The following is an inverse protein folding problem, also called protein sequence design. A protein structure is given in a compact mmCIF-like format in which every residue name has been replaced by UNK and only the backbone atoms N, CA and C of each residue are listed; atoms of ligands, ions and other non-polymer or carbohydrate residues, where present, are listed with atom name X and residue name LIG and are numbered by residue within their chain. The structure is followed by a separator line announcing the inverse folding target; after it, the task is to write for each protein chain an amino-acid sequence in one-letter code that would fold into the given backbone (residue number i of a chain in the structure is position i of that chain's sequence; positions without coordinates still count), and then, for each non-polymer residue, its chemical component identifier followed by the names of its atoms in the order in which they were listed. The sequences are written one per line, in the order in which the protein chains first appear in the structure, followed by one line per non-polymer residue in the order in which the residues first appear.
data_IF_388903748371
#
_entry.id   IF_388903748371
#
_cell.length_a   1.000
_cell.length_b   1.000
_cell.length_c   1.000
_cell.angle_alpha   90.00
_cell.angle_beta   90.00
_cell.angle_gamma   90.00
#
_symmetry.space_group_name_H-M   'P 1'
#
loop_
_entity.id
_entity.type
_entity.pdbx_description
1 polymer ?
#
# COMPACT_ATOMS: atom_id res chain seq x y z
N UNK A 1 -19.84 -7.65 40.98
CA UNK A 1 -21.06 -7.29 40.60
C UNK A 1 -21.33 -7.93 38.91
N UNK A 2 -22.01 -8.30 37.99
CA UNK A 2 -22.34 -8.74 36.94
C UNK A 2 -22.79 -7.38 36.01
N UNK A 3 -22.07 -6.87 35.32
CA UNK A 3 -22.66 -5.87 34.46
C UNK A 3 -23.86 -6.18 34.00
N UNK A 4 -24.68 -4.66 34.23
CA UNK A 4 -26.46 -4.90 33.86
C UNK A 4 -26.22 -3.77 32.82
N UNK A 5 -26.65 -3.64 31.74
CA UNK A 5 -27.55 -2.70 30.90
C UNK A 5 -28.88 -2.62 30.59
N UNK A 6 -29.69 -1.85 30.53
CA UNK A 6 -30.77 -1.81 29.94
C UNK A 6 -30.99 -2.68 29.30
N UNK A 7 -32.23 -3.02 28.36
CA UNK A 7 -32.95 -4.17 27.37
C UNK A 7 -31.47 -4.33 27.25
N UNK A 8 -30.46 -4.84 27.82
CA UNK A 8 -29.62 -6.22 26.95
C UNK A 8 -28.93 -7.34 27.58
N UNK A 9 -28.75 -8.20 27.52
CA UNK A 9 -28.71 -9.86 28.47
C UNK A 9 -26.92 -9.77 27.90
N UNK A 10 -26.03 -9.51 28.83
CA UNK A 10 -24.69 -9.64 28.66
C UNK A 10 -24.35 -11.38 28.55
N UNK A 11 -23.65 -11.93 27.25
CA UNK A 11 -23.24 -13.52 27.53
C UNK A 11 -21.56 -13.48 27.96
N UNK A 12 -20.88 -12.93 27.28
CA UNK A 12 -19.70 -13.39 27.43
C UNK A 12 -18.79 -11.95 26.76
N UNK A 13 -17.59 -12.24 27.69
CA UNK A 13 -16.10 -11.10 27.01
C UNK A 13 -15.90 -11.25 25.46
N UNK A 14 -16.10 -10.67 24.54
CA UNK A 14 -15.61 -10.92 23.44
C UNK A 14 -13.87 -10.49 23.27
N UNK A 15 -13.35 -9.20 23.93
CA UNK A 15 -12.15 -8.53 23.95
C UNK A 15 -12.08 -7.96 25.12
N UNK A 16 -10.76 -7.48 25.86
CA UNK A 16 -10.08 -6.74 26.64
C UNK A 16 -9.17 -5.58 26.42
N UNK A 17 -9.62 -4.44 25.58
CA UNK A 17 -8.77 -3.36 25.11
C UNK A 17 -8.40 -2.42 26.92
N UNK A 18 -7.00 -1.59 26.48
CA UNK A 18 -6.49 -0.76 27.27
C UNK A 18 -7.87 0.17 28.16
N UNK A 19 -8.79 0.76 26.76
CA UNK A 19 -9.57 1.85 26.73
C UNK A 19 -11.08 1.45 26.78
N UNK A 20 -11.36 0.18 26.25
CA UNK A 20 -12.81 -0.30 26.45
C UNK A 20 -12.77 -1.80 26.58
N UNK A 21 -13.48 -2.16 26.69
CA UNK A 21 -14.15 -4.06 26.93
C UNK A 21 -15.37 -4.06 25.67
N UNK A 22 -15.23 -5.04 25.11
CA UNK A 22 -16.07 -5.57 24.36
C UNK A 22 -16.85 -6.90 24.58
N UNK A 23 -18.10 -7.08 24.83
CA UNK A 23 -18.92 -8.24 25.09
C UNK A 23 -19.81 -8.45 24.07
N UNK A 24 -20.72 -9.66 24.38
CA UNK A 24 -21.28 -10.18 23.43
C UNK A 24 -22.76 -10.04 24.10
N UNK A 25 -23.65 -9.74 23.90
CA UNK A 25 -25.04 -9.47 24.17
C UNK A 25 -26.13 -9.63 23.87
N UNK A 26 -27.44 -10.46 24.40
CA UNK A 26 -28.99 -10.58 23.02
C UNK A 26 -29.35 -8.68 23.63
N UNK A 27 -29.66 -8.13 23.15
CA UNK A 27 -30.71 -7.30 22.95
C UNK A 27 -32.37 -7.61 22.77
N UNK A 28 -33.01 -7.18 24.10
CA UNK A 28 -34.09 -7.95 24.27
C UNK A 28 -35.17 -7.66 23.61
N UNK A 29 -34.93 -6.41 23.17
CA UNK A 29 -36.19 -5.60 22.11
C UNK A 29 -36.29 -6.51 20.73
N UNK A 30 -35.47 -6.18 20.20
CA UNK A 30 -35.32 -7.34 19.19
C UNK A 30 -34.83 -8.67 19.13
N UNK A 31 -34.60 -9.28 20.38
CA UNK A 31 -33.99 -11.09 20.24
C UNK A 31 -32.59 -11.25 19.61
N UNK A 32 -31.87 -10.03 19.18
CA UNK A 32 -30.71 -10.33 18.60
C UNK A 32 -29.60 -10.13 19.14
N UNK A 33 -28.37 -10.59 18.60
CA UNK A 33 -27.04 -10.20 18.83
C UNK A 33 -26.61 -9.48 18.57
N UNK A 34 -25.53 -8.76 19.34
CA UNK A 34 -25.13 -7.66 19.42
C UNK A 34 -23.63 -7.38 20.13
N UNK A 35 -22.49 -6.70 19.28
CA UNK A 35 -21.35 -6.25 20.40
C UNK A 35 -21.69 -5.20 21.04
N UNK A 36 -21.25 -5.16 21.77
CA UNK A 36 -21.42 -4.05 23.00
C UNK A 36 -19.93 -3.92 23.59
N UNK A 37 -19.26 -2.00 23.26
CA UNK A 37 -18.05 -2.00 23.50
C UNK A 37 -19.13 -1.01 24.71
N UNK A 38 -18.01 -1.15 25.99
CA UNK A 38 -17.86 -0.21 27.10
C UNK A 38 -16.41 0.40 27.88
N UNK A 39 -16.53 2.02 27.76
CA UNK A 39 -15.35 2.71 28.09
C UNK A 39 -14.98 1.96 29.51
N UNK A 40 -13.40 1.42 29.68
CA UNK A 40 -12.83 1.26 30.87
C UNK A 40 -13.29 1.96 32.17
N UNK A 41 -13.58 1.47 33.50
CA UNK A 41 -14.22 2.32 34.32
C UNK A 41 -12.76 3.20 34.72
N UNK A 42 -11.60 3.19 34.93
CA UNK A 42 -10.47 3.99 34.52
C UNK A 42 -10.61 5.34 33.73
N UNK A 43 -11.18 5.12 32.73
CA UNK A 43 -11.46 6.44 31.73
C UNK A 43 -12.81 7.26 31.93
N UNK A 44 -13.71 6.09 32.29
CA UNK A 44 -15.22 6.65 32.44
C UNK A 44 -15.22 7.74 33.40
N UNK A 45 -13.97 7.46 34.64
CA UNK A 45 -14.36 8.76 35.55
C UNK A 45 -13.63 9.93 35.34
N UNK A 46 -13.16 10.09 34.14
CA UNK A 46 -12.36 10.97 33.65
C UNK A 46 -13.31 11.94 32.59
N UNK A 47 -14.12 12.93 33.21
CA UNK A 47 -15.28 13.19 31.77
C UNK A 47 -14.86 13.45 30.90
N UNK A 48 -13.64 14.41 30.46
CA UNK A 48 -13.14 14.61 29.61
C UNK A 48 -13.36 13.61 28.41
N UNK A 49 -12.78 12.26 28.91
CA UNK A 49 -12.69 10.71 28.10
C UNK A 49 -14.20 10.30 27.89
N UNK A 50 -14.97 10.65 28.94
CA UNK A 50 -16.61 10.22 28.92
C UNK A 50 -16.93 11.56 27.74
N UNK A 51 -17.13 12.50 28.06
CA UNK A 51 -17.53 12.93 26.29
C UNK A 51 -16.89 13.04 25.33
N UNK A 52 -15.82 12.69 25.17
CA UNK A 52 -15.20 12.52 23.72
C UNK A 52 -16.32 10.92 23.78
N UNK A 53 -16.16 10.08 24.59
CA UNK A 53 -16.83 8.63 23.95
C UNK A 53 -17.83 8.80 23.19
N UNK A 54 -18.47 9.34 23.66
CA UNK A 54 -20.40 9.96 23.66
C UNK A 54 -20.16 10.90 22.32
N UNK A 55 -19.82 12.01 22.15
CA UNK A 55 -19.37 12.64 20.95
C UNK A 55 -19.04 12.06 19.56
N UNK A 56 -18.00 10.55 20.12
CA UNK A 56 -17.57 10.38 18.60
C UNK A 56 -18.60 8.97 18.50
N UNK A 57 -18.77 8.21 19.12
CA UNK A 57 -19.95 6.80 19.67
C UNK A 57 -20.73 7.82 18.84
N UNK A 58 -22.25 8.79 18.80
CA UNK A 58 -22.66 9.63 18.15
C UNK A 58 -22.18 9.79 16.84
N UNK A 59 -20.81 10.12 16.56
CA UNK A 59 -20.68 10.68 15.18
C UNK A 59 -21.02 9.05 14.44
N UNK A 60 -20.42 8.12 14.90
CA UNK A 60 -20.20 7.17 14.07
C UNK A 60 -21.70 6.12 13.47
N UNK A 61 -22.51 6.51 14.71
CA UNK A 61 -24.27 6.48 14.75
C UNK A 61 -24.49 6.94 13.64
N UNK A 62 -24.28 8.41 13.44
CA UNK A 62 -24.80 8.92 12.17
C UNK A 62 -24.02 8.53 10.81
N UNK A 63 -23.22 8.03 10.75
CA UNK A 63 -22.83 6.95 9.78
C UNK A 63 -23.30 5.86 8.99
N UNK A 64 -24.26 5.98 7.87
CA UNK A 64 -24.66 4.41 7.51
C UNK A 64 -24.19 4.22 6.01
N UNK A 65 -23.31 3.14 5.88
CA UNK A 65 -22.68 2.96 5.07
C UNK A 65 -22.18 1.29 4.59
N UNK A 66 -22.51 0.37 4.10
CA UNK A 66 -22.47 -0.74 3.85
C UNK A 66 -21.24 -1.68 4.56
N UNK A 67 -19.82 -0.89 3.93
CA UNK A 67 -18.83 -1.20 4.68
C UNK A 67 -18.16 -0.67 6.17
N UNK A 68 -19.28 -0.22 6.94
CA UNK A 68 -18.67 0.63 8.20
C UNK A 68 -19.69 -0.31 9.21
N UNK A 69 -18.79 -0.36 10.62
CA UNK A 69 -19.76 -1.21 11.37
C UNK A 69 -21.09 -0.11 11.87
N UNK A 70 -22.55 -0.42 11.84
CA UNK A 70 -23.59 -0.30 12.22
C UNK A 70 -23.67 -0.25 13.36
N UNK A 71 -23.75 1.16 14.14
CA UNK A 71 -24.35 1.29 15.71
C UNK A 71 -25.65 1.18 15.32
N UNK A 72 -26.03 0.89 16.85
CA UNK A 72 -27.32 0.46 17.05
C UNK A 72 -27.93 2.02 18.00
N UNK A 73 -26.96 1.62 19.35
CA UNK A 73 -27.45 2.65 20.28
C UNK A 73 -26.41 2.91 21.00
N UNK A 74 -26.28 4.20 21.56
CA UNK A 74 -24.97 4.62 22.47
C UNK A 74 -25.90 4.91 23.63
N UNK A 75 -24.95 5.38 24.63
CA UNK A 75 -25.93 5.19 26.08
C UNK A 75 -24.73 5.40 27.38
N UNK A 76 -25.77 5.71 28.71
CA UNK A 76 -24.56 5.23 29.83
C UNK A 76 -25.62 4.95 30.60
N UNK A 77 -25.53 4.00 31.58
CA UNK A 77 -25.82 3.42 33.01
C UNK A 77 -24.74 3.12 33.58
N UNK A 78 -25.04 3.81 35.00
CA UNK A 78 -24.56 3.57 36.22
C UNK A 78 -23.37 3.71 36.09
N UNK A 79 -22.52 4.83 35.34
CA UNK A 79 -21.56 5.26 35.12
C UNK A 79 -20.75 4.54 33.90
N UNK A 80 -21.50 3.38 33.50
CA UNK A 80 -20.50 3.00 32.38
C UNK A 80 -21.18 3.57 31.04
N UNK A 81 -20.31 4.32 29.89
CA UNK A 81 -20.54 4.65 28.48
C UNK A 81 -20.53 3.27 27.85
N UNK A 82 -21.52 3.22 26.96
CA UNK A 82 -21.67 1.90 25.86
C UNK A 82 -21.95 2.38 24.65
N UNK A 83 -21.45 1.66 23.58
CA UNK A 83 -21.81 1.42 22.65
C UNK A 83 -22.50 0.29 21.96
N UNK A 84 -23.72 -0.23 21.25
CA UNK A 84 -24.11 -1.33 20.60
C UNK A 84 -23.94 -1.21 19.36
N UNK A 85 -23.43 -2.09 18.67
CA UNK A 85 -23.06 -2.80 17.34
C UNK A 85 -22.82 -3.60 16.88
N UNK A 86 -23.43 -3.96 15.80
CA UNK A 86 -23.67 -5.14 14.71
C UNK A 86 -22.26 -6.13 14.75
N UNK A 87 -22.86 -7.11 15.58
CA UNK A 87 -22.06 -8.77 16.07
C UNK A 87 -21.73 -9.75 15.13
N UNK A 88 -20.12 -9.73 14.03
CA UNK A 88 -19.89 -10.10 13.40
C UNK A 88 -18.75 -11.02 13.37
N UNK A 89 -19.04 -12.57 12.59
CA UNK A 89 -18.49 -13.57 13.04
C UNK A 89 -18.22 -14.25 11.68
N UNK A 90 -17.43 -13.47 10.64
CA UNK A 90 -16.50 -14.16 9.78
C UNK A 90 -15.04 -13.46 10.18
N UNK A 91 -14.59 -13.24 11.17
CA UNK A 91 -13.10 -13.70 11.68
C UNK A 91 -12.93 -11.84 10.97
N UNK A 92 -11.60 -11.55 11.24
CA UNK A 92 -10.62 -10.46 11.17
C UNK A 92 -9.86 -10.62 10.11
N UNK A 93 -9.48 -9.39 9.08
CA UNK A 93 -8.76 -9.31 7.86
C UNK A 93 -7.24 -9.88 8.55
N UNK A 94 -6.60 -9.88 9.84
CA UNK A 94 -5.43 -10.17 10.58
C UNK A 94 -5.48 -11.56 10.72
N UNK A 95 -6.51 -12.41 10.69
CA UNK A 95 -6.85 -14.00 10.47
C UNK A 95 -6.85 -14.50 8.66
N UNK A 96 -7.20 -13.41 7.79
CA UNK A 96 -6.99 -14.01 6.71
C UNK A 96 -6.02 -13.47 5.73
N UNK A 97 -5.46 -12.43 6.29
CA UNK A 97 -3.54 -12.34 6.21
C UNK A 97 -3.23 -13.26 6.38
N UNK A 98 -2.77 -13.63 7.85
CA UNK A 98 -2.39 -14.93 8.09
C UNK A 98 -2.54 -16.10 7.42
N UNK A 99 -3.41 -16.57 7.02
CA UNK A 99 -4.02 -17.70 6.23
C UNK A 99 -3.82 -17.33 4.94
N UNK A 100 -3.30 -16.22 4.28
CA UNK A 100 -2.92 -16.19 2.76
C UNK A 100 -4.12 -15.92 2.30
N UNK A 101 -4.22 -14.26 0.98
CA UNK A 101 -5.26 -14.00 0.56
C UNK A 101 -4.83 -14.26 -0.83
N UNK A 102 -5.98 -14.23 -1.99
CA UNK A 102 -5.55 -13.79 -3.29
C UNK A 102 -5.57 -12.39 -3.36
N UNK A 103 -4.98 -12.00 -4.74
CA UNK A 103 -5.23 -10.73 -5.69
C UNK A 103 -6.52 -10.34 -5.17
N UNK A 104 -7.04 -10.90 -6.20
CA UNK A 104 -9.25 -11.02 -6.35
C UNK A 104 -9.95 -10.41 -4.64
N UNK A 105 -9.52 -11.36 -3.73
CA UNK A 105 -10.27 -10.96 -2.72
C UNK A 105 -9.16 -9.54 -2.00
N UNK A 106 -7.95 -9.56 -2.40
CA UNK A 106 -7.03 -8.07 -1.63
C UNK A 106 -7.89 -6.87 -2.66
N UNK A 107 -7.83 -7.08 -3.60
CA UNK A 107 -8.73 -5.94 -4.47
C UNK A 107 -10.26 -6.11 -4.34
N UNK A 108 -11.04 -6.63 -4.10
CA UNK A 108 -12.28 -6.40 -2.82
C UNK A 108 -12.05 -5.91 -2.17
N UNK A 109 -11.69 -6.48 -0.63
CA UNK A 109 -11.42 -5.91 0.51
C UNK A 109 -11.02 -3.95 0.41
N UNK A 110 -9.51 -4.21 -0.53
CA UNK A 110 -9.49 -2.62 -0.63
C UNK A 110 -10.63 -1.64 -1.54
N UNK A 111 -11.51 -2.25 -2.41
CA UNK A 111 -12.22 -1.33 -2.84
C UNK A 111 -13.90 -1.00 -1.65
N UNK A 112 -13.67 -1.99 -0.94
CA UNK A 112 -15.02 -1.91 0.08
C UNK A 112 -14.40 -0.95 1.47
N UNK A 113 -13.24 -1.10 1.58
CA UNK A 113 -12.92 -0.14 2.79
C UNK A 113 -12.60 1.17 2.11
N UNK A 114 -11.75 1.66 0.96
CA UNK A 114 -11.90 3.01 -0.12
C UNK A 114 -13.10 3.37 0.06
N UNK A 115 -14.32 3.22 -0.40
CA UNK A 115 -15.21 3.70 -0.86
C UNK A 115 -16.00 3.94 0.95
N UNK A 116 -15.72 3.17 1.96
CA UNK A 116 -16.34 2.77 3.26
C UNK A 116 -15.62 4.50 3.91
N UNK A 117 -14.03 5.00 3.79
CA UNK A 117 -13.39 5.81 4.05
C UNK A 117 -13.90 7.35 3.30
N UNK A 118 -14.42 6.77 2.12
CA UNK A 118 -14.51 7.96 1.43
C UNK A 118 -16.11 8.66 1.81
N UNK A 119 -16.91 7.85 2.14
CA UNK A 119 -18.27 8.15 2.63
C UNK A 119 -18.19 8.47 4.00
N UNK A 120 -16.85 8.21 5.07
CA UNK A 120 -16.52 8.83 6.21
C UNK A 120 -15.71 10.35 6.07
N UNK A 121 -14.99 10.71 5.32
CA UNK A 121 -14.82 11.81 4.58
C UNK A 121 -15.39 12.77 4.56
N UNK A 122 -16.21 12.26 3.50
CA UNK A 122 -17.79 13.32 2.94
C UNK A 122 -18.70 13.74 4.24
N UNK A 123 -18.86 13.12 5.33
CA UNK A 123 -19.36 13.30 6.69
C UNK A 123 -17.89 14.23 7.56
N UNK A 124 -17.00 14.82 7.73
CA UNK A 124 -15.85 15.46 8.15
C UNK A 124 -15.62 14.31 9.09
N UNK A 125 -15.77 12.91 8.79
CA UNK A 125 -14.99 11.54 10.04
C UNK A 125 -13.61 11.14 9.23
N UNK A 126 -12.11 10.95 10.40
CA UNK A 126 -11.28 10.64 9.82
C UNK A 126 -11.18 8.98 11.22
N UNK A 127 -10.99 8.36 10.61
CA UNK A 127 -11.04 6.81 11.54
C UNK A 127 -9.50 6.81 12.56
N UNK A 128 -8.44 7.37 12.07
CA UNK A 128 -7.10 7.63 12.50
C UNK A 128 -6.80 6.37 13.17
N UNK A 129 -6.62 4.61 12.77
CA UNK A 129 -6.55 3.57 13.29
C UNK A 129 -6.97 2.56 12.22
N UNK A 130 -6.87 2.79 11.11
CA UNK A 130 -7.19 1.66 9.88
C UNK A 130 -5.63 0.47 9.95
N UNK A 131 -6.06 -0.33 10.70
CA UNK A 131 -5.59 -1.41 10.35
C UNK A 131 -6.50 -2.84 10.67
N UNK A 132 -5.31 -4.31 10.20
CA UNK A 132 -6.29 -5.21 9.94
C UNK A 132 -7.44 -6.05 11.22
N UNK A 133 -6.67 -5.71 12.58
CA UNK A 133 -7.37 -5.71 13.33
C UNK A 133 -9.01 -5.08 13.64
N UNK A 134 -8.76 -4.19 13.39
CA UNK A 134 -10.06 -3.25 12.61
C UNK A 134 -11.20 -3.41 11.70
N UNK A 135 -10.80 -4.64 11.05
CA UNK A 135 -11.44 -4.60 9.76
C UNK A 135 -11.88 -6.24 10.04
N UNK A 136 -13.35 -6.71 9.56
CA UNK A 136 -13.63 -7.45 10.45
C UNK A 136 -14.63 -8.16 9.07
N UNK A 137 -15.27 -9.62 9.12
CA UNK A 137 -16.14 -10.05 7.68
C UNK A 137 -17.63 -10.42 8.59
N UNK A 138 -18.63 -10.07 7.85
CA UNK A 138 -19.58 -10.56 7.67
C UNK A 138 -19.74 -12.14 7.10
N UNK A 139 -20.89 -13.00 7.29
CA UNK A 139 -20.69 -14.03 7.02
C UNK A 139 -20.97 -14.16 5.38
N UNK A 140 -21.28 -13.14 5.11
CA UNK A 140 -21.18 -13.26 3.33
C UNK A 140 -19.86 -12.68 2.59
N UNK A 141 -19.05 -12.62 3.37
CA UNK A 141 -17.56 -12.43 3.17
C UNK A 141 -17.50 -10.91 2.65
N UNK A 142 -18.29 -10.18 3.14
CA UNK A 142 -18.50 -8.49 3.14
C UNK A 142 -17.64 -7.97 4.15
N UNK A 143 -16.52 -7.04 4.06
CA UNK A 143 -15.48 -6.38 4.93
C UNK A 143 -16.47 -5.27 5.44
N UNK A 144 -16.17 -5.21 6.96
CA UNK A 144 -16.80 -3.86 7.59
C UNK A 144 -15.39 -3.35 8.39
N UNK A 145 -15.38 -2.06 8.43
CA UNK A 145 -14.40 -1.27 9.20
C UNK A 145 -15.38 -1.13 10.47
N UNK A 146 -14.10 -1.24 11.64
CA UNK A 146 -15.17 -1.07 12.71
C UNK A 146 -14.00 -0.11 13.64
N UNK A 147 -14.33 0.38 14.78
CA UNK A 147 -13.35 0.70 15.94
C UNK A 147 -12.74 2.40 15.43
N UNK A 148 -13.76 2.92 14.75
CA UNK A 148 -13.25 4.27 14.10
C UNK A 148 -12.72 5.40 15.35
N UNK A 149 -11.48 4.89 15.85
CA UNK A 149 -11.08 6.37 16.62
C UNK A 149 -11.73 6.76 17.69
N UNK A 150 -12.42 6.12 18.43
CA UNK A 150 -12.81 6.41 19.65
C UNK A 150 -11.94 7.01 20.85
N UNK A 151 -10.52 5.77 21.14
CA UNK A 151 -9.56 6.03 21.56
C UNK A 151 -8.48 7.00 21.23
N UNK A 152 -8.39 7.52 20.24
CA UNK A 152 -6.88 7.91 19.20
C UNK A 152 -7.55 9.47 19.55
N UNK A 153 -8.42 10.47 19.08
CA UNK A 153 -9.07 11.15 19.58
C UNK A 153 -8.84 11.80 20.88
N UNK A 154 -9.25 11.16 21.77
CA UNK A 154 -9.33 11.39 23.45
C UNK A 154 -7.77 11.69 23.52
N UNK A 155 -6.77 11.31 23.19
CA UNK A 155 -5.44 11.45 23.52
C UNK A 155 -4.43 12.49 22.49
N UNK A 156 -5.57 12.88 21.41
CA UNK A 156 -5.11 13.71 20.50
C UNK A 156 -5.51 15.36 20.84
N UNK A 157 -6.50 15.43 21.54
CA UNK A 157 -6.68 16.56 22.27
C UNK A 157 -6.39 16.80 23.96
N UNK A 158 -5.99 15.88 24.26
CA UNK A 158 -4.71 16.21 25.66
C UNK A 158 -3.20 17.01 25.06
N UNK A 159 -3.14 17.76 24.55
CA UNK A 159 -1.88 18.66 24.51
C UNK A 159 -0.77 17.98 25.39
N UNK A 160 -1.04 17.61 26.22
CA UNK A 160 -0.39 17.19 27.63
C UNK A 160 0.15 15.64 27.71
N UNK A 161 0.30 14.67 27.02
CA UNK A 161 1.08 13.59 26.95
C UNK A 161 2.02 13.52 26.13
N UNK A 162 3.21 13.57 25.80
CA UNK A 162 4.30 13.57 25.28
C UNK A 162 4.91 11.79 26.06
N UNK A 163 4.16 11.03 25.16
CA UNK A 163 4.98 9.95 25.62
C UNK A 163 4.02 8.50 25.64
N UNK A 164 3.13 8.71 25.06
CA UNK A 164 2.23 7.41 24.93
C UNK A 164 1.62 7.28 23.36
N UNK A 165 2.72 7.23 22.73
CA UNK A 165 2.44 6.56 21.27
C UNK A 165 0.77 5.98 21.14
N UNK A 166 0.29 6.27 20.35
CA UNK A 166 -1.12 5.53 20.26
C UNK A 166 -1.37 5.18 19.08
N UNK A 167 -2.00 3.41 18.65
CA UNK A 167 -2.53 2.93 17.48
C UNK A 167 -1.07 1.76 17.70
N UNK A 168 -1.18 1.00 16.29
CA UNK A 168 -0.23 0.05 16.18
C UNK A 168 0.85 0.82 15.18
N UNK A 169 1.99 1.13 15.62
CA UNK A 169 2.85 2.39 14.95
C UNK A 169 3.14 1.78 13.25
N UNK A 170 2.87 0.26 12.82
CA UNK A 170 3.21 -0.34 11.59
C UNK A 170 2.43 0.34 10.54
N UNK A 171 0.70 0.95 11.19
CA UNK A 171 0.14 1.06 9.94
C UNK A 171 -0.24 2.73 10.28
N UNK A 172 0.71 3.55 11.06
CA UNK A 172 0.27 5.03 10.74
C UNK A 172 1.02 6.15 10.29
N UNK A 173 0.00 7.10 9.32
CA UNK A 173 0.29 8.14 8.83
C UNK A 173 1.99 8.62 9.25
N UNK A 174 3.01 9.22 8.44
CA UNK A 174 4.07 10.01 8.43
C UNK A 174 3.14 11.41 9.44
N UNK A 175 2.14 12.02 9.26
CA UNK A 175 1.58 12.87 9.80
C UNK A 175 1.35 12.91 11.55
N UNK A 176 0.70 11.42 11.52
CA UNK A 176 0.69 10.57 12.87
C UNK A 176 1.87 10.65 13.74
N UNK A 177 2.63 10.20 13.17
CA UNK A 177 4.23 10.01 14.34
C UNK A 177 4.25 11.69 14.00
N UNK A 178 4.56 12.67 13.58
CA UNK A 178 4.52 13.65 13.64
C UNK A 178 3.32 14.60 14.48
N UNK A 179 2.65 14.21 15.03
CA UNK A 179 1.53 15.08 15.93
C UNK A 179 1.11 15.89 15.13
N UNK A 180 0.94 15.79 13.70
CA UNK A 180 0.53 17.32 12.84
C UNK A 180 -1.21 16.86 12.60
N UNK A 181 -1.52 17.98 12.06
CA UNK A 181 -3.36 17.45 11.57
C UNK A 181 -3.56 16.42 11.02
N UNK A 182 -4.70 16.13 11.11
CA UNK A 182 -4.83 14.61 10.21
C UNK A 182 -5.81 15.34 9.61
N UNK A 183 -5.98 13.83 8.48
CA UNK A 183 -6.46 14.70 6.87
C UNK A 183 -7.39 13.50 6.78
N UNK A 184 -8.26 13.09 5.51
CA UNK A 184 -9.04 11.89 4.85
C UNK A 184 -7.83 11.06 4.64
N UNK A 185 -6.91 11.82 3.79
CA UNK A 185 -5.83 10.90 3.05
C UNK A 185 -5.09 10.47 4.18
N UNK A 186 -5.01 10.80 5.59
CA UNK A 186 -4.04 9.96 6.57
C UNK A 186 -4.81 7.93 6.87
N UNK A 187 -6.05 8.48 6.66
CA UNK A 187 -6.50 6.86 6.80
C UNK A 187 -5.91 6.36 5.25
N UNK A 188 -6.47 7.13 4.09
CA UNK A 188 -5.80 6.24 3.02
C UNK A 188 -4.42 5.76 2.81
N UNK A 189 -3.41 6.28 3.65
CA UNK A 189 -2.33 5.70 3.87
C UNK A 189 -1.71 4.38 4.55
N UNK A 190 -2.71 4.63 5.70
CA UNK A 190 -2.72 3.07 6.71
C UNK A 190 -4.05 2.00 5.72
N UNK A 191 -4.65 2.50 5.01
CA UNK A 191 -5.63 1.70 4.10
C UNK A 191 -4.01 0.89 2.89
N UNK A 192 -3.53 1.96 2.33
CA UNK A 192 -2.35 1.65 1.71
C UNK A 192 -0.88 0.41 1.99
N UNK A 193 -0.97 0.60 3.29
CA UNK A 193 -0.15 0.09 4.44
C UNK A 193 -1.10 -1.34 4.02
N UNK A 194 -2.36 -1.57 4.81
CA UNK A 194 -3.04 -3.38 5.21
C UNK A 194 -3.48 -3.22 3.93
N UNK A 195 -3.38 -2.83 2.30
CA UNK A 195 -3.26 -3.28 1.12
C UNK A 195 -2.05 -4.31 0.70
N UNK A 196 -0.81 -3.23 0.80
CA UNK A 196 0.68 -3.71 1.19
C UNK A 196 0.33 -5.19 1.95
N UNK A 197 0.22 -5.46 2.75
CA UNK A 197 -0.11 -6.62 3.95
C UNK A 197 -0.75 -7.61 3.23
N UNK A 198 -1.73 -6.89 2.65
CA UNK A 198 -3.05 -8.37 2.32
C UNK A 198 -2.19 -9.11 1.08
N UNK A 199 -1.86 -8.13 0.57
CA UNK A 199 -0.55 -8.72 -0.90
C UNK A 199 0.63 -9.83 -0.34
N UNK A 200 1.30 -9.07 0.30
CA UNK A 200 2.10 -9.32 0.60
C UNK A 200 2.36 -10.62 2.13
N UNK A 201 1.67 -10.58 3.02
CA UNK A 201 1.53 -11.20 4.33
C UNK A 201 2.27 -10.66 5.18
N UNK A 202 2.91 -9.28 4.83
CA UNK A 202 3.80 -8.23 6.02
C UNK A 202 3.60 -7.17 6.15
N UNK A 203 3.57 -5.85 6.29
CA UNK A 203 3.33 -4.99 6.57
C UNK A 203 4.54 -4.07 5.72
N UNK A 204 4.82 -2.82 5.21
CA UNK A 204 5.53 -2.31 4.52
C UNK A 204 6.59 -1.95 4.91
N UNK A 205 6.68 -1.96 6.08
CA UNK A 205 7.83 -0.80 6.83
C UNK A 205 7.95 -2.36 8.07
N UNK A 206 9.07 -1.88 8.36
CA UNK A 206 9.52 -2.75 9.70
C UNK A 206 10.44 -1.85 10.30
N UNK A 207 10.37 -2.18 11.94
CA UNK A 207 11.19 -1.26 13.02
C UNK A 207 11.18 -2.29 14.24
N UNK A 208 12.42 -2.08 14.98
CA UNK A 208 12.77 -2.83 16.17
C UNK A 208 12.10 -2.44 17.16
N UNK A 209 11.72 -0.91 17.13
CA UNK A 209 11.10 -0.10 18.49
C UNK A 209 10.11 1.10 17.98
N UNK A 210 9.45 1.58 18.55
CA UNK A 210 8.37 2.64 17.71
C UNK A 210 8.75 3.35 17.33
N UNK A 211 10.21 4.27 17.43
CA UNK A 211 10.82 5.16 17.15
C UNK A 211 11.26 4.79 15.77
N UNK A 212 12.53 3.58 15.26
CA UNK A 212 12.21 3.06 14.41
C UNK A 212 11.59 2.89 13.36
N UNK A 213 10.47 2.31 13.60
CA UNK A 213 8.94 2.31 13.20
C UNK A 213 8.55 3.93 12.42
N UNK A 214 8.35 4.68 13.44
CA UNK A 214 8.28 6.19 12.92
C UNK A 214 9.61 6.68 11.87
N UNK A 215 10.67 6.73 12.09
CA UNK A 215 11.69 6.84 10.78
C UNK A 215 11.63 6.16 9.75
N UNK A 216 11.29 4.91 9.52
CA UNK A 216 10.53 3.98 8.25
C UNK A 216 9.36 4.60 7.58
N UNK A 217 8.54 4.85 8.48
CA UNK A 217 7.34 5.78 7.71
C UNK A 217 7.59 6.87 7.30
N UNK A 218 8.31 7.77 7.59
CA UNK A 218 9.22 9.13 7.70
C UNK A 218 10.13 9.13 6.38
N UNK A 219 10.57 7.91 6.28
CA UNK A 219 11.77 8.20 5.25
C UNK A 219 11.84 6.91 4.63
N UNK A 220 11.83 5.73 4.94
CA UNK A 220 11.98 4.42 3.90
C UNK A 220 11.32 4.95 2.21
N UNK A 221 11.79 4.31 1.69
CA UNK A 221 10.87 4.55 0.13
C UNK A 221 9.96 3.33 0.09
N UNK A 222 8.98 3.58 -0.46
CA UNK A 222 7.99 2.45 -0.46
C UNK A 222 8.47 0.72 -1.03
N UNK A 223 8.75 0.08 -0.22
CA UNK A 223 9.04 -1.49 -0.69
C UNK A 223 8.24 -1.46 -2.23
N UNK A 224 9.39 -2.28 -3.03
CA UNK A 224 9.13 -2.64 -4.18
C UNK A 224 8.36 -4.14 -4.07
N UNK A 225 7.20 -4.03 -4.08
CA UNK A 225 6.89 -5.89 -4.84
C UNK A 225 7.19 -6.86 -5.27
N UNK A 226 6.83 -7.99 -5.20
CA UNK A 226 7.17 -8.87 -6.08
C UNK A 226 6.81 -9.06 -7.30
N UNK A 227 7.38 -9.23 -8.65
CA UNK A 227 7.12 -9.46 -9.80
C UNK A 227 5.84 -9.28 -10.23
N UNK A 228 5.50 -10.68 -10.02
CA UNK A 228 3.73 -11.28 -9.64
C UNK A 228 2.37 -9.97 -9.69
N UNK A 229 3.34 -9.37 -8.90
CA UNK A 229 1.75 -8.11 -7.53
C UNK A 229 2.64 -6.81 -8.56
N UNK A 230 3.67 -6.46 -8.99
CA UNK A 230 4.08 -5.29 -9.45
C UNK A 230 2.70 -4.33 -10.27
N UNK A 231 2.26 -4.87 -10.95
CA UNK A 231 0.89 -4.08 -11.64
C UNK A 231 0.09 -3.13 -10.18
N UNK A 232 0.04 -3.71 -9.31
CA UNK A 232 0.01 -2.75 -7.73
C UNK A 232 0.85 -1.67 -7.52
N UNK A 233 1.91 -1.42 -8.10
CA UNK A 233 2.93 -0.60 -7.73
C UNK A 233 2.67 1.01 -7.29
N UNK A 234 2.01 1.33 -8.67
CA UNK A 234 1.81 2.52 -8.58
C UNK A 234 0.78 2.92 -7.87
N UNK A 235 -0.21 2.48 -7.61
CA UNK A 235 -1.23 2.62 -6.40
C UNK A 235 -0.60 2.25 -5.20
N UNK A 236 -0.18 1.95 -4.86
CA UNK A 236 0.78 1.67 -3.41
C UNK A 236 1.50 2.86 -3.38
N UNK A 237 2.57 3.36 -4.74
CA UNK A 237 3.61 4.63 -4.07
C UNK A 237 2.61 6.17 -3.85
N UNK A 238 1.36 5.97 -4.65
CA UNK A 238 0.48 7.06 -4.47
C UNK A 238 -0.56 6.79 -3.09
N UNK A 239 -0.66 5.82 -2.48
CA UNK A 239 -1.11 5.96 -1.22
C UNK A 239 0.10 5.89 -0.12
N UNK A 240 1.29 5.15 -0.27
CA UNK A 240 2.15 5.41 1.05
C UNK A 240 3.21 6.87 0.43
N UNK A 241 2.63 7.50 -0.29
CA UNK A 241 3.39 8.94 -0.41
C UNK A 241 3.48 9.44 1.02
N UNK A 242 4.55 10.10 1.04
CA UNK A 242 4.80 10.85 2.80
C UNK A 242 4.14 12.14 2.78
N UNK A 243 4.34 12.76 1.70
CA UNK A 243 3.54 13.82 2.10
C UNK A 243 1.98 13.76 1.41
N UNK A 244 0.69 13.99 2.87
CA UNK A 244 -0.80 13.61 2.40
C UNK A 244 -1.27 14.39 0.72
N UNK A 245 -0.26 15.56 0.59
CA UNK A 245 -0.96 15.98 -0.95
C UNK A 245 -0.63 15.55 -1.81
N UNK A 246 0.53 14.32 -2.10
CA UNK A 246 0.74 13.75 -3.13
C UNK A 246 -0.21 12.32 -3.23
N UNK A 247 -1.20 12.10 -1.95
CA UNK A 247 -2.36 10.86 -2.01
C UNK A 247 -3.16 11.01 -2.79
N UNK A 248 -3.79 10.11 -2.86
CA UNK A 248 -5.60 10.06 -3.84
C UNK A 248 -6.50 10.69 -2.70
N UNK A 249 -7.19 12.01 -3.70
CA UNK A 249 -7.87 12.72 -2.86
C UNK A 249 -8.63 12.51 -2.11
N UNK A 250 -9.48 11.35 -2.35
CA UNK A 250 -10.22 10.49 -1.78
C UNK A 250 -10.56 8.98 -1.72
N UNK A 251 -11.46 8.31 -1.39
CA UNK A 251 -11.55 6.63 -1.70
C UNK A 251 -12.10 6.55 -3.00
N UNK A 252 -12.76 7.32 -3.78
CA UNK A 252 -13.14 7.17 -5.09
C UNK A 252 -11.86 7.19 -5.86
N UNK A 253 -10.73 8.26 -5.75
CA UNK A 253 -9.67 8.23 -6.14
C UNK A 253 -8.77 6.73 -6.57
N UNK A 254 -9.15 6.16 -5.05
CA UNK A 254 -8.33 4.87 -5.24
C UNK A 254 -8.68 4.07 -6.16
N UNK A 255 -10.49 3.53 -5.88
CA UNK A 255 -11.42 3.22 -6.64
C UNK A 255 -10.64 2.83 -8.19
N UNK A 256 -10.85 4.50 -8.70
CA UNK A 256 -10.58 4.65 -9.86
C UNK A 256 -8.94 4.07 -10.49
N UNK A 257 -8.09 4.19 -9.49
CA UNK A 257 -6.68 4.26 -9.85
C UNK A 257 -6.40 2.41 -9.90
N UNK A 258 -6.89 1.66 -9.05
CA UNK A 258 -7.16 0.32 -9.17
C UNK A 258 -7.83 -0.09 -10.22
N UNK A 259 -8.94 0.40 -10.79
CA UNK A 259 -9.61 -0.20 -11.93
C UNK A 259 -9.05 0.29 -13.22
N UNK A 260 -8.09 1.15 -12.96
CA UNK A 260 -7.36 1.47 -14.08
C UNK A 260 -5.93 0.57 -14.08
N UNK A 261 -5.73 -0.22 -13.24
CA UNK A 261 -4.57 -0.82 -13.41
C UNK A 261 -4.98 -1.91 -14.67
N UNK A 262 -3.55 -1.77 -15.27
CA UNK A 262 -3.61 -2.57 -16.48
C UNK A 262 -3.32 -4.49 -15.74
N UNK A 263 -4.09 -5.16 -16.16
CA UNK A 263 -3.61 -6.58 -15.86
C UNK A 263 -1.99 -6.94 -16.94
N UNK A 264 -1.72 -7.75 -15.89
CA UNK A 264 -0.68 -8.14 -16.58
C UNK A 264 -0.64 -8.40 -18.02
N UNK A 265 -0.04 -7.88 -18.84
CA UNK A 265 -0.56 -7.62 -20.49
C UNK A 265 -0.41 -9.31 -21.41
N UNK A 266 -1.84 -9.57 -21.54
CA UNK A 266 -2.06 -11.38 -22.23
C UNK A 266 -0.78 -11.35 -23.59
N UNK A 267 0.11 -10.62 -24.14
CA UNK A 267 0.80 -11.04 -25.20
C UNK A 267 2.25 -11.94 -24.41
N UNK A 268 2.10 -12.50 -23.26
CA UNK A 268 3.07 -13.20 -22.69
C UNK A 268 2.56 -14.24 -21.82
N UNK A 269 1.62 -15.36 -22.62
CA UNK A 269 1.00 -16.29 -21.98
C UNK A 269 2.25 -17.54 -21.49
N UNK A 270 2.30 -18.30 -20.62
CA UNK A 270 2.59 -19.60 -19.89
C UNK A 270 3.27 -20.36 -21.35
N UNK A 271 2.27 -20.64 -22.30
CA UNK A 271 2.48 -21.42 -23.68
C UNK A 271 4.03 -20.93 -24.57
N UNK A 272 4.32 -19.69 -24.49
CA UNK A 272 5.53 -19.04 -25.34
C UNK A 272 6.42 -19.38 -24.73
N UNK A 273 6.61 -19.52 -23.47
CA UNK A 273 8.11 -19.55 -22.63
C UNK A 273 8.89 -20.79 -22.19
N UNK A 274 7.81 -21.91 -22.92
CA UNK A 274 9.03 -22.96 -22.54
C UNK A 274 10.03 -23.34 -23.34
N UNK A 275 10.38 -22.39 -24.61
CA UNK A 275 11.03 -22.89 -25.55
C UNK A 275 12.64 -23.11 -25.29
N UNK A 276 13.05 -23.72 -24.24
CA UNK A 276 14.50 -23.76 -24.05
C UNK A 276 14.80 -24.79 -25.81
N UNK A 277 16.07 -24.45 -26.51
CA UNK A 277 15.88 -25.19 -27.54
C UNK A 277 16.77 -26.33 -26.83
N UNK A 278 16.04 -27.84 -27.38
CA UNK A 278 16.62 -28.73 -26.86
C UNK A 278 18.11 -29.22 -27.24
N UNK A 279 19.15 -28.44 -27.19
CA UNK A 279 20.74 -28.68 -27.45
C UNK A 279 21.20 -27.57 -27.75
N UNK A 280 22.14 -27.29 -26.53
CA UNK A 280 23.14 -26.96 -26.10
C UNK A 280 23.93 -27.25 -25.17
N UNK A 281 24.76 -27.82 -24.80
CA UNK A 281 25.44 -28.77 -23.54
C UNK A 281 26.02 -27.15 -22.66
N UNK A 282 26.47 -27.45 -21.52
CA UNK A 282 27.17 -26.90 -20.63
C UNK A 282 26.84 -25.40 -20.19
N UNK A 283 26.19 -24.66 -20.43
CA UNK A 283 26.16 -23.10 -19.62
C UNK A 283 25.70 -23.14 -18.46
N UNK A 284 26.37 -22.86 -17.61
CA UNK A 284 26.34 -22.62 -16.17
C UNK A 284 25.31 -21.81 -15.44
N UNK A 285 24.57 -21.89 -14.59
CA UNK A 285 23.20 -21.04 -14.54
C UNK A 285 23.87 -19.45 -13.85
N UNK A 286 22.99 -18.80 -14.11
CA UNK A 286 23.40 -17.05 -14.34
C UNK A 286 22.71 -16.95 -13.12
N UNK A 287 23.20 -16.52 -11.73
CA UNK A 287 22.57 -15.65 -11.04
C UNK A 287 21.84 -14.52 -11.02
N UNK A 288 20.49 -14.43 -10.72
CA UNK A 288 19.67 -13.10 -11.62
C UNK A 288 20.45 -11.89 -10.49
N UNK A 289 20.35 -10.68 -10.82
CA UNK A 289 21.14 -9.50 -10.62
C UNK A 289 20.78 -8.31 -11.64
N UNK A 290 20.29 -7.30 -10.65
CA UNK A 290 19.95 -5.54 -11.54
C UNK A 290 20.49 -4.75 -10.71
N UNK A 291 21.34 -3.88 -11.10
CA UNK A 291 22.15 -2.63 -10.27
C UNK A 291 21.69 -1.82 -11.09
N UNK A 292 21.02 -0.69 -10.71
CA UNK A 292 20.94 0.50 -11.12
C UNK A 292 22.18 2.02 -10.66
N UNK A 293 22.18 2.44 -11.24
CA UNK A 293 23.30 3.80 -10.87
C UNK A 293 23.10 5.14 -11.70
N UNK A 294 22.71 6.10 -11.22
CA UNK A 294 23.38 7.30 -12.08
C UNK A 294 24.72 7.78 -11.70
N UNK A 295 25.25 8.24 -12.83
CA UNK A 295 26.92 8.53 -13.37
C UNK A 295 26.46 9.77 -13.61
N UNK A 296 27.60 10.95 -12.78
CA UNK A 296 27.29 12.46 -13.05
C UNK A 296 28.56 12.25 -14.85
N UNK A 297 27.76 13.39 -15.46
CA UNK A 297 28.64 13.19 -17.27
C UNK A 297 29.48 14.12 -16.52
N UNK A 298 29.03 15.99 -16.49
CA UNK A 298 29.70 16.95 -16.08
C UNK A 298 28.91 18.24 -15.80
N UNK A 299 28.81 19.48 -16.32
CA UNK A 299 28.72 20.53 -16.04
C UNK A 299 28.47 21.20 -16.83
N UNK A 300 27.00 22.00 -16.88
CA UNK A 300 25.99 22.93 -17.91
C UNK A 300 26.34 23.49 -17.41
N UNK A 301 25.52 24.77 -18.08
CA UNK A 301 25.23 26.11 -18.12
C UNK A 301 23.43 26.01 -16.87
N UNK A 302 22.77 24.95 -17.46
CA UNK A 302 21.97 24.58 -16.94
C UNK A 302 21.93 23.34 -15.26
N UNK A 303 23.49 23.52 -15.33
CA UNK A 303 23.81 22.79 -14.10
C UNK A 303 24.15 21.12 -14.47
N UNK A 304 24.68 20.40 -12.99
CA UNK A 304 25.20 18.95 -13.21
C UNK A 304 24.28 18.04 -14.15
N UNK A 305 24.94 17.88 -15.26
CA UNK A 305 24.43 16.02 -16.45
C UNK A 305 24.11 15.10 -15.76
N UNK A 306 23.76 14.07 -16.02
CA UNK A 306 23.35 12.48 -15.48
C UNK A 306 23.51 11.56 -16.63
N UNK A 307 23.91 10.65 -16.87
CA UNK A 307 23.83 9.45 -17.30
C UNK A 307 23.11 8.36 -16.46
N UNK A 308 22.38 7.48 -16.33
CA UNK A 308 21.65 6.20 -16.29
C UNK A 308 22.37 4.67 -16.56
N UNK A 309 23.27 4.28 -15.74
CA UNK A 309 23.42 2.38 -15.38
C UNK A 309 23.07 1.82 -15.25
N UNK A 310 22.18 0.80 -15.93
CA UNK A 310 21.76 -0.29 -15.81
C UNK A 310 22.68 -1.23 -15.85
N UNK A 311 22.74 -2.55 -14.93
CA UNK A 311 23.46 -3.68 -14.89
C UNK A 311 22.54 -4.55 -14.73
N UNK A 312 22.65 -5.83 -15.72
CA UNK A 312 21.38 -6.65 -15.24
C UNK A 312 22.20 -7.97 -15.85
N UNK A 313 21.75 -9.30 -15.17
CA UNK A 313 22.50 -10.91 -15.49
C UNK A 313 20.70 -11.70 -15.57
N UNK A 314 20.93 -12.27 -16.34
CA UNK A 314 19.41 -13.15 -16.78
C UNK A 314 20.18 -14.45 -17.06
N UNK A 315 19.42 -15.68 -16.39
CA UNK A 315 19.95 -17.05 -16.69
C UNK A 315 19.02 -17.56 -18.02
N UNK A 316 17.41 -16.60 -18.37
CA UNK A 316 16.72 -16.96 -19.35
C UNK A 316 15.60 -15.80 -19.39
N UNK A 317 15.24 -15.45 -20.50
CA UNK A 317 14.10 -14.49 -20.81
C UNK A 317 13.12 -13.97 -19.85
N UNK A 318 12.68 -15.21 -19.07
CA UNK A 318 11.73 -14.57 -18.30
C UNK A 318 12.33 -13.84 -17.11
N UNK A 319 13.57 -14.69 -16.57
CA UNK A 319 14.62 -13.74 -15.71
C UNK A 319 15.02 -12.01 -16.38
N UNK A 320 14.71 -12.23 -17.13
CA UNK A 320 15.32 -11.15 -18.32
C UNK A 320 14.30 -9.77 -17.90
N UNK A 321 13.01 -10.68 -18.16
CA UNK A 321 11.72 -9.93 -17.87
C UNK A 321 11.54 -9.21 -16.29
N UNK A 322 11.74 -9.94 -15.78
CA UNK A 322 11.57 -9.38 -14.04
C UNK A 322 12.04 -8.08 -13.13
N UNK A 323 13.15 -8.02 -14.00
CA UNK A 323 14.18 -6.87 -14.10
C UNK A 323 13.36 -5.44 -14.70
N UNK A 324 12.40 -5.65 -15.23
CA UNK A 324 11.90 -4.34 -16.66
C UNK A 324 10.65 -4.18 -15.67
N UNK A 325 9.86 -4.20 -14.85
CA UNK A 325 9.34 -3.30 -14.19
C UNK A 325 10.14 -1.98 -12.93
N UNK A 326 10.94 -2.88 -12.33
CA UNK A 326 12.35 -2.31 -11.93
C UNK A 326 13.05 -0.68 -12.79
N UNK A 327 13.14 -1.53 -13.53
CA UNK A 327 13.95 -0.68 -14.57
C UNK A 327 13.09 0.45 -15.25
N UNK A 328 12.46 0.10 -15.47
CA UNK A 328 10.95 1.09 -16.28
C UNK A 328 10.67 2.25 -15.04
N UNK A 329 9.78 1.57 -14.24
CA UNK A 329 9.86 2.33 -12.81
C UNK A 329 11.10 3.53 -12.37
N UNK A 330 12.32 3.02 -12.17
CA UNK A 330 13.37 3.79 -11.95
C UNK A 330 13.90 4.43 -13.00
N UNK A 331 14.04 4.39 -14.65
CA UNK A 331 14.01 5.18 -15.43
C UNK A 331 13.17 6.75 -15.35
N UNK A 332 11.33 5.85 -15.56
CA UNK A 332 10.40 6.88 -14.95
C UNK A 332 10.81 8.17 -14.07
N UNK A 333 11.41 7.44 -12.38
CA UNK A 333 11.07 8.23 -11.37
C UNK A 333 12.88 9.23 -11.63
N UNK A 334 13.45 8.58 -12.49
CA UNK A 334 15.03 9.56 -13.04
C UNK A 334 14.69 10.56 -13.72
N UNK A 335 13.53 10.34 -15.00
CA UNK A 335 13.37 10.95 -15.33
C UNK A 335 12.88 12.66 -15.09
N UNK A 336 11.55 12.03 -14.37
CA UNK A 336 11.00 12.78 -13.66
C UNK A 336 11.54 14.10 -12.60
N UNK A 337 13.07 13.53 -12.05
CA UNK A 337 13.33 14.05 -11.01
C UNK A 337 14.29 15.06 -11.62
N UNK A 338 15.37 15.03 -13.06
CA UNK A 338 16.45 15.52 -13.99
C UNK A 338 15.88 16.12 -14.83
N UNK A 339 14.86 15.81 -15.64
CA UNK A 339 13.67 16.47 -16.72
C UNK A 339 14.99 16.35 -17.33
N UNK A 340 15.38 17.37 -18.66
CA UNK A 340 16.39 18.35 -19.07
C UNK A 340 17.97 17.63 -19.30
N UNK A 341 18.20 17.39 -17.86
CA UNK A 341 19.44 16.89 -17.04
C UNK A 341 19.87 15.30 -17.48
N UNK A 342 18.93 14.42 -17.43
CA UNK A 342 18.99 13.17 -18.16
C UNK A 342 19.81 13.65 -19.56
N UNK A 343 21.16 12.62 -19.97
CA UNK A 343 21.74 12.87 -21.01
C UNK A 343 21.96 11.50 -22.20
N UNK A 344 22.03 10.56 -21.26
CA UNK A 344 22.52 8.94 -21.33
C UNK A 344 21.87 7.91 -20.89
N UNK A 345 21.34 6.66 -21.21
CA UNK A 345 21.34 5.66 -20.74
C UNK A 345 22.27 4.46 -21.52
N UNK A 346 23.11 4.13 -20.29
CA UNK A 346 23.99 2.78 -20.93
C UNK A 346 23.19 1.34 -20.11
N UNK A 347 22.86 0.34 -21.19
CA UNK A 347 22.82 -0.75 -20.67
C UNK A 347 23.29 -1.97 -20.95
N UNK A 348 24.06 -2.56 -19.68
CA UNK A 348 24.90 -4.08 -19.66
C UNK A 348 24.09 -5.17 -19.14
N UNK A 349 24.08 -5.85 -19.87
CA UNK A 349 23.70 -7.43 -19.78
C UNK A 349 24.44 -8.55 -19.75
N UNK A 350 24.54 -9.30 -19.15
CA UNK A 350 25.01 -10.52 -19.15
C UNK A 350 23.86 -11.77 -19.07
N UNK A 351 24.21 -12.14 -19.90
CA UNK A 351 22.78 -13.20 -20.58
C UNK A 351 23.45 -14.85 -21.57
N UNK A 352 22.91 -15.87 -21.19
CA UNK A 352 23.53 -16.69 -22.29
C UNK A 352 22.97 -16.02 -23.99
N UNK A 353 24.10 -16.51 -25.06
CA UNK A 353 23.30 -16.65 -26.61
C UNK A 353 22.34 -16.63 -26.74
N UNK A 354 21.79 -17.80 -26.25
CA UNK A 354 20.09 -18.16 -26.95
C UNK A 354 19.17 -17.17 -26.26
N UNK A 355 19.57 -16.39 -25.90
CA UNK A 355 18.20 -15.08 -25.43
C UNK A 355 18.45 -13.93 -25.92
N UNK A 356 19.68 -13.84 -26.20
CA UNK A 356 20.14 -12.26 -26.96
C UNK A 356 19.23 -11.58 -28.12
N UNK A 357 18.78 -12.70 -28.86
CA UNK A 357 18.01 -11.96 -29.80
C UNK A 357 17.04 -11.46 -29.41
N UNK A 358 16.12 -12.30 -28.68
CA UNK A 358 14.66 -11.91 -27.78
C UNK A 358 14.86 -10.24 -26.52
N UNK A 359 16.12 -10.80 -25.98
CA UNK A 359 16.68 -9.22 -25.53
C UNK A 359 16.76 -8.19 -26.41
N UNK A 360 17.57 -8.40 -27.09
CA UNK A 360 17.70 -6.90 -28.49
C UNK A 360 16.82 -6.49 -28.19
N UNK A 361 15.73 -7.32 -29.38
CA UNK A 361 14.46 -6.68 -29.94
C UNK A 361 13.89 -5.96 -28.51
N UNK A 362 13.27 -6.58 -27.88
CA UNK A 362 12.91 -6.01 -26.50
C UNK A 362 13.52 -4.53 -25.90
N UNK A 363 14.82 -4.41 -26.10
CA UNK A 363 15.56 -3.09 -25.54
C UNK A 363 15.64 -2.29 -26.57
N UNK A 364 15.30 -2.55 -28.05
CA UNK A 364 14.91 -1.58 -28.91
C UNK A 364 13.26 -1.06 -28.77
N UNK A 365 12.49 -1.75 -28.47
CA UNK A 365 11.05 -1.42 -28.42
C UNK A 365 10.96 -0.70 -26.80
N UNK A 366 11.60 -0.68 -25.96
CA UNK A 366 11.48 -0.42 -24.87
C UNK A 366 11.48 1.54 -24.94
N UNK A 367 12.34 2.29 -25.70
CA UNK A 367 12.05 3.58 -26.23
C UNK A 367 10.22 3.89 -26.64
N UNK A 368 9.86 2.84 -27.14
CA UNK A 368 8.22 2.74 -27.42
C UNK A 368 7.27 2.46 -26.56
N UNK A 369 7.90 2.50 -25.61
CA UNK A 369 6.95 2.05 -23.71
C UNK A 369 6.57 3.02 -23.22
N UNK A 370 4.87 3.34 -23.07
CA UNK A 370 4.38 4.06 -22.63
C UNK A 370 5.37 4.95 -21.08
N UNK A 371 5.32 6.10 -21.41
CA UNK A 371 5.53 6.73 -20.14
C UNK A 371 7.77 6.71 -20.32
N UNK A 372 8.08 5.99 -21.32
CA UNK A 372 9.81 5.94 -21.59
C UNK A 372 10.02 6.75 -22.82
N UNK A 373 9.01 7.36 -23.83
CA UNK A 373 9.15 7.82 -24.59
C UNK A 373 10.21 8.71 -24.72
N UNK A 374 10.85 9.61 -23.60
CA UNK A 374 11.99 10.38 -23.49
C UNK A 374 13.17 10.16 -23.64
N UNK A 375 13.32 8.69 -23.90
CA UNK A 375 14.63 8.05 -23.83
C UNK A 375 15.15 7.49 -25.99
N UNK A 376 14.31 8.57 -26.55
CA UNK A 376 13.89 8.73 -27.78
C UNK A 376 14.75 9.80 -27.82
N UNK A 377 14.72 10.98 -27.41
CA UNK A 377 15.61 12.15 -27.33
C UNK A 377 17.19 11.95 -26.90
N UNK A 378 17.12 10.75 -26.40
CA UNK A 378 19.02 10.45 -26.00
C UNK A 378 19.42 9.23 -26.17
N UNK A 379 20.57 9.25 -26.68
CA UNK A 379 21.34 7.91 -26.42
C UNK A 379 21.11 7.07 -25.60
N UNK A 380 20.82 5.62 -25.99
CA UNK A 380 21.12 4.25 -25.48
C UNK A 380 21.93 3.37 -25.79
N UNK A 381 22.60 3.39 -25.02
CA UNK A 381 24.18 2.02 -25.39
C UNK A 381 23.79 1.02 -24.72
N UNK A 382 23.87 -0.27 -25.62
CA UNK A 382 23.26 -1.16 -25.48
C UNK A 382 24.90 -2.05 -25.28
N UNK A 383 25.30 -3.42 -24.47
CA UNK A 383 26.00 -4.15 -24.53
C UNK A 383 25.78 -5.66 -23.39
N UNK A 384 25.30 -6.45 -24.74
CA UNK A 384 25.48 -7.87 -24.55
C UNK A 384 26.38 -9.00 -23.93
N UNK A 385 26.51 -9.65 -22.88
CA UNK A 385 27.72 -10.24 -22.74
C UNK A 385 27.46 -11.34 -22.50
N UNK A 386 28.06 -12.72 -22.67
CA UNK A 386 28.52 -14.07 -21.83
C UNK A 386 28.54 -13.84 -20.47
N UNK A 387 28.33 -15.42 -20.00
CA UNK A 387 28.74 -15.34 -18.98
C UNK A 387 30.44 -15.35 -18.52
N UNK A 388 30.91 -15.66 -19.83
CA UNK A 388 32.32 -15.62 -19.65
C UNK A 388 33.46 -14.76 -19.62
N UNK A 389 32.23 -13.50 -19.97
CA UNK A 389 32.87 -12.09 -20.73
C UNK A 389 32.87 -11.89 -21.81
N UNK A 390 32.68 -12.91 -22.95
CA UNK A 390 32.66 -12.85 -24.54
C UNK A 390 31.52 -11.80 -24.35
N UNK A 391 32.03 -10.58 -25.46
CA UNK A 391 31.19 -10.07 -25.96
C UNK A 391 29.95 -10.65 -27.17
N UNK A 392 28.45 -10.77 -27.03
CA UNK A 392 27.66 -11.46 -27.54
C UNK A 392 27.53 -10.39 -28.83
N UNK A 393 26.60 -8.98 -28.63
CA UNK A 393 26.42 -7.68 -29.39
C UNK A 393 26.51 -6.40 -28.76
N UNK A 394 26.93 -5.71 -29.15
CA UNK A 394 27.12 -3.92 -29.09
C UNK A 394 26.29 -3.04 -29.91
N UNK A 395 25.22 -2.60 -29.55
CA UNK A 395 24.76 -1.58 -30.42
C UNK A 395 24.36 -0.27 -29.67
N UNK A 396 24.08 0.66 -30.31
CA UNK A 396 24.01 2.34 -29.87
C UNK A 396 22.48 2.63 -30.58
N UNK A 397 21.18 2.96 -29.68
CA UNK A 397 20.42 3.67 -30.59
C UNK A 397 20.39 5.21 -30.06
N UNK A 398 20.58 5.53 -31.53
CA UNK A 398 20.46 7.76 -31.62
C UNK A 398 19.46 7.79 -31.09
N UNK A 399 19.62 9.56 -30.21
CA UNK A 399 17.93 9.79 -30.52
C UNK A 399 17.62 10.28 -31.91
N UNK A 400 16.26 10.23 -32.26
CA UNK A 400 15.46 10.34 -33.11
C UNK A 400 15.64 11.71 -33.27
N UNK A 401 16.01 12.59 -34.69
CA UNK A 401 16.13 13.73 -35.18
C UNK A 401 14.41 14.24 -34.58
N UNK A 402 14.02 15.26 -33.95
CA UNK A 402 13.25 15.68 -33.76
C UNK A 402 12.74 16.33 -35.35
N UNK A 403 11.48 15.83 -36.45
CA UNK A 403 10.97 16.37 -37.16
C UNK A 403 10.89 17.34 -37.14
N UNK A 404 11.22 18.15 -38.57
CA UNK A 404 11.63 19.84 -38.87
C UNK A 404 9.23 19.27 -39.03
N UNK A 405 8.81 19.99 -38.15
CA UNK A 405 7.01 20.25 -38.54
C UNK A 405 7.45 20.78 -39.88
N UNK A 406 6.89 20.61 -40.78
CA UNK A 406 7.25 21.76 -41.83
C UNK A 406 5.94 22.76 -41.80
N UNK A 407 6.51 23.41 -42.70
CA UNK A 407 6.10 24.91 -41.94
C UNK A 407 4.73 25.36 -42.69
#
# INVERSE_FOLDING_TARGET
MALRLPGYRITERLGKGGMAHVFLATQNSFERQVAIKILSPTLSMEPRFAEQFMREARTVASLNHPHIVPVYDVGEHEGYHYLSMEYVTGGSLKARIRNGMSESDSEAVLRQLASALNYAGEHHFIHRDVKPDNILFRADGSALLMDFGIASSMLNDATQNKGRQMGTPKYMSPEQHRAQPLTPQSDLYSLGCVFYEMLTGEPPFKGADPSAMAVAHLREPVPLLPVRLRHYQPLLRALLAKDPADRPENGNKVITMLDALEPPAAHYSKERSSYRPQQQANSTPLAPRLRLKETPLGLSWRGKQYQYDVYLVADDFEHFQDHFPVLRSALLDWHAQRGSRCKAVTVKATLHPWISGRVKQYLRDLRKTDGLEFMSAIPVSVNLVAADGEPIERFVLEPEKAGKEDA
#
